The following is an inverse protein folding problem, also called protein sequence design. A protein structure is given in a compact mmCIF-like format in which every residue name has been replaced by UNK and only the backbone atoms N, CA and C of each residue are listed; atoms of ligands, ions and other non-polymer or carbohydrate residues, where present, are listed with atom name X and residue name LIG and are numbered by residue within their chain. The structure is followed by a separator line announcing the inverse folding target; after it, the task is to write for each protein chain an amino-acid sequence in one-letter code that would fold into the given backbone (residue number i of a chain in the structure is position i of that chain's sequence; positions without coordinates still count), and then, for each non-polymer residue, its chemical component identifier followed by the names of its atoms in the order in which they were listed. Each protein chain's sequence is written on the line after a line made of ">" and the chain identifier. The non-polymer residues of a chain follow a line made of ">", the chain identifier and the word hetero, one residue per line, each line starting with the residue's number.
data_IF_244661191685
#
_entry.id   IF_244661191685
#
_cell.length_a   1.000
_cell.length_b   1.000
_cell.length_c   1.000
_cell.angle_alpha   90.00
_cell.angle_beta   90.00
_cell.angle_gamma   90.00
#
_symmetry.space_group_name_H-M   'P 1'
#
loop_
_entity.id
_entity.type
_entity.pdbx_description
1 polymer ?
#
# COMPACT_ATOMS: atom_id res chain seq x y z
N UNK A 1 -10.61 21.84 -2.11
CA UNK A 1 -11.25 20.48 -1.75
C UNK A 1 -11.44 19.27 -2.31
N UNK A 2 -10.67 18.64 -2.42
CA UNK A 2 -10.62 17.63 -3.28
C UNK A 2 -11.68 16.29 -2.86
N UNK A 3 -12.31 16.04 -3.64
CA UNK A 3 -13.60 15.37 -2.61
C UNK A 3 -12.93 13.80 -2.00
N UNK A 4 -13.14 13.77 -0.18
CA UNK A 4 -12.53 13.00 0.47
C UNK A 4 -13.03 11.34 -0.16
N UNK A 5 -14.26 10.86 -0.83
CA UNK A 5 -14.63 10.07 -1.44
C UNK A 5 -13.42 9.80 -2.82
N UNK A 6 -12.73 10.82 -3.20
CA UNK A 6 -12.09 10.41 -4.41
C UNK A 6 -10.76 9.76 -4.24
N UNK A 7 -10.48 10.63 -2.93
CA UNK A 7 -9.03 10.06 -2.05
C UNK A 7 -9.09 8.52 -1.54
N UNK A 8 -10.70 8.57 -1.16
CA UNK A 8 -10.47 7.01 -0.69
C UNK A 8 -10.36 6.13 -2.17
N UNK A 9 -11.01 6.27 -2.89
CA UNK A 9 -11.63 5.03 -4.30
C UNK A 9 -9.88 5.50 -4.60
N UNK A 10 -8.83 6.39 -4.99
CA UNK A 10 -7.75 6.39 -5.40
C UNK A 10 -7.09 5.52 -4.55
N UNK A 11 -7.20 5.99 -3.77
CA UNK A 11 -6.18 4.49 -2.59
C UNK A 11 -6.66 2.96 -2.67
N UNK A 12 -7.65 2.58 -3.19
CA UNK A 12 -7.85 1.72 -3.14
C UNK A 12 -7.71 0.83 -4.72
N UNK A 13 -7.89 1.54 -5.64
CA UNK A 13 -7.66 1.60 -6.96
C UNK A 13 -5.95 1.34 -7.00
N UNK A 14 -5.15 2.18 -6.05
CA UNK A 14 -3.69 2.14 -6.02
C UNK A 14 -3.33 0.35 -5.61
N UNK A 15 -4.30 0.24 -4.72
CA UNK A 15 -3.79 -1.22 -3.73
C UNK A 15 -4.49 -2.21 -4.47
N UNK A 16 -5.53 -1.87 -5.32
CA UNK A 16 -5.96 -3.56 -6.31
C UNK A 16 -5.07 -3.84 -7.61
N UNK A 17 -5.22 -2.12 -8.51
CA UNK A 17 -4.29 -2.59 -9.61
C UNK A 17 -3.21 -3.46 -9.77
N UNK A 18 -1.94 -2.96 -9.12
CA UNK A 18 -1.06 -3.24 -8.90
C UNK A 18 -0.71 -4.80 -8.51
N UNK A 19 -1.52 -4.64 -7.23
CA UNK A 19 -1.99 -6.53 -7.43
C UNK A 19 -2.38 -7.48 -8.28
N UNK A 20 -3.61 -7.01 -9.05
CA UNK A 20 -3.74 -7.88 -10.31
C UNK A 20 -2.22 -7.67 -11.02
N UNK A 21 -1.77 -6.63 -11.20
CA UNK A 21 -0.70 -6.70 -12.27
C UNK A 21 0.27 -7.70 -11.39
N UNK A 22 0.34 -8.04 -10.17
CA UNK A 22 1.45 -9.15 -9.78
C UNK A 22 0.77 -10.56 -10.22
N UNK A 23 -0.23 -10.96 -10.26
CA UNK A 23 -1.56 -11.90 -10.96
C UNK A 23 -0.87 -12.48 -12.31
N UNK A 24 -0.95 -11.11 -13.29
CA UNK A 24 -0.85 -11.43 -14.77
C UNK A 24 0.75 -11.55 -14.69
N UNK A 25 2.07 -11.34 -13.95
CA UNK A 25 3.15 -11.01 -14.24
C UNK A 25 3.31 -13.11 -13.73
N UNK A 26 2.56 -13.89 -13.38
CA UNK A 26 2.70 -14.72 -12.42
C UNK A 26 2.34 -15.90 -13.69
N UNK A 27 1.10 -14.97 -14.60
CA UNK A 27 0.24 -16.23 -15.38
C UNK A 27 1.33 -15.87 -16.57
N UNK A 28 1.89 -14.92 -17.22
CA UNK A 28 2.88 -14.91 -18.33
C UNK A 28 4.21 -15.26 -18.23
N UNK A 29 5.01 -15.29 -16.93
CA UNK A 29 6.37 -15.18 -16.73
C UNK A 29 6.49 -16.70 -16.11
N UNK A 30 5.23 -17.01 -15.50
CA UNK A 30 5.70 -18.10 -14.36
C UNK A 30 5.97 -17.50 -13.04
N UNK A 31 5.93 -18.75 -12.03
CA UNK A 31 5.35 -18.77 -10.81
C UNK A 31 7.03 -18.30 -9.60
N UNK A 32 8.01 -18.35 -10.17
CA UNK A 32 8.79 -17.72 -9.74
C UNK A 32 8.62 -15.63 -9.95
N UNK A 33 8.11 -15.25 -11.15
CA UNK A 33 8.06 -14.03 -11.36
C UNK A 33 6.64 -13.41 -10.67
N UNK A 34 5.87 -14.54 -9.95
CA UNK A 34 4.47 -13.75 -9.09
C UNK A 34 4.62 -13.92 -7.56
N UNK A 35 5.82 -14.98 -7.62
CA UNK A 35 6.51 -14.32 -5.90
C UNK A 35 7.60 -13.23 -5.87
N UNK A 36 8.08 -13.35 -7.15
CA UNK A 36 8.82 -11.84 -6.58
C UNK A 36 8.42 -10.89 -6.78
N UNK A 37 7.37 -10.25 -7.81
CA UNK A 37 6.47 -9.70 -7.90
C UNK A 37 5.67 -9.18 -6.76
N UNK A 38 5.55 -10.49 -6.28
CA UNK A 38 4.58 -10.64 -4.93
C UNK A 38 5.37 -9.80 -3.35
N UNK A 39 6.50 -10.32 -3.55
CA UNK A 39 7.20 -10.06 -2.51
C UNK A 39 7.38 -8.37 -2.62
N UNK A 40 7.84 -8.29 -3.79
CA UNK A 40 8.49 -6.60 -3.97
C UNK A 40 6.60 -5.60 -3.82
N UNK A 41 5.82 -6.11 -4.17
CA UNK A 41 4.00 -5.72 -3.67
C UNK A 41 4.08 -5.75 -2.23
N UNK A 42 4.42 -6.58 -1.52
CA UNK A 42 3.89 -6.67 -0.03
C UNK A 42 5.07 -5.67 0.49
N UNK A 43 6.48 -6.13 0.45
CA UNK A 43 7.37 -5.34 1.29
C UNK A 43 8.03 -3.75 0.72
N UNK A 44 7.58 -3.60 -0.49
CA UNK A 44 8.00 -2.43 -0.74
C UNK A 44 6.98 -1.26 -1.06
N UNK A 45 6.01 -1.74 -2.20
CA UNK A 45 4.63 -0.55 -2.64
C UNK A 45 3.84 -0.68 -1.85
N UNK A 46 3.13 -1.53 -0.99
CA UNK A 46 2.34 -1.55 0.62
C UNK A 46 2.42 -0.43 0.77
N UNK A 47 3.40 -0.77 1.57
CA UNK A 47 4.54 -0.06 3.00
C UNK A 47 4.54 1.85 2.25
N UNK A 48 4.65 2.12 1.29
CA UNK A 48 5.40 3.18 0.47
C UNK A 48 4.25 3.74 0.20
N UNK A 49 2.83 3.19 -0.14
CA UNK A 49 1.79 3.74 0.11
C UNK A 49 0.97 3.53 0.93
N UNK A 50 0.87 3.24 2.13
CA UNK A 50 0.48 3.56 3.56
C UNK A 50 0.81 4.67 3.86
N UNK A 51 2.49 4.65 4.17
CA UNK A 51 3.37 5.72 4.68
C UNK A 51 2.81 7.23 4.14
N UNK A 52 2.34 7.03 2.61
CA UNK A 52 1.83 8.41 1.79
C UNK A 52 0.47 8.62 2.14
N UNK A 53 -0.27 7.41 2.23
CA UNK A 53 -1.64 7.58 3.04
C UNK A 53 -1.79 8.38 4.36
N UNK A 54 -1.15 7.45 5.27
CA UNK A 54 -1.06 8.00 6.59
C UNK A 54 -0.20 9.67 6.72
N UNK A 55 0.95 9.83 6.07
CA UNK A 55 1.67 11.37 6.10
C UNK A 55 0.64 12.18 5.33
N UNK A 56 -0.93 12.27 4.60
CA UNK A 56 -1.29 12.58 3.78
C UNK A 56 -2.42 13.29 4.92
N UNK A 57 -2.63 12.25 5.66
CA UNK A 57 -4.06 12.25 6.76
C UNK A 57 -3.22 12.92 7.86
N UNK A 58 -1.99 13.50 8.21
CA UNK A 58 -1.09 14.21 9.27
C UNK A 58 -1.10 13.11 10.54
N UNK A 59 -1.60 11.41 10.43
CA UNK A 59 -1.38 10.62 11.35
C UNK A 59 -0.17 10.19 11.93
N UNK A 60 1.39 10.69 11.19
CA UNK A 60 2.40 9.97 11.30
C UNK A 60 3.25 11.31 10.57
N UNK A 61 4.64 11.30 11.68
CA UNK A 61 5.81 12.32 10.49
C UNK A 61 6.46 11.66 9.65
N UNK A 62 7.32 12.51 9.11
CA UNK A 62 8.14 11.71 8.09
C UNK A 62 9.07 10.73 8.47
N UNK A 63 9.84 11.65 9.86
CA UNK A 63 10.66 10.90 10.64
C UNK A 63 10.46 9.00 10.98
N UNK A 64 8.98 9.18 11.52
CA UNK A 64 8.56 8.29 11.67
C UNK A 64 7.93 7.39 10.54
N UNK A 65 7.89 7.71 8.96
CA UNK A 65 7.46 7.04 8.41
C UNK A 65 8.43 5.55 7.85
N UNK A 66 9.88 5.33 8.20
CA UNK A 66 10.29 4.14 8.16
C UNK A 66 10.28 3.01 9.27
N UNK A 67 9.27 3.02 10.14
CA UNK A 67 8.83 2.42 10.95
C UNK A 67 7.41 1.93 10.08
N UNK A 68 7.06 2.06 9.12
CA UNK A 68 5.83 1.05 8.41
C UNK A 68 6.26 -0.18 8.11
N UNK A 69 7.95 -0.31 7.64
CA UNK A 69 8.36 -1.42 6.96
C UNK A 69 8.34 -2.45 7.97
N UNK A 70 8.51 -1.73 9.64
CA UNK A 70 8.15 -2.85 10.84
C UNK A 70 7.31 -3.91 10.73
N UNK A 71 6.97 -4.58 10.74
CA UNK A 71 5.66 -5.65 10.86
C UNK A 71 5.29 -5.19 12.28
N UNK A 72 3.52 -5.25 12.11
CA UNK A 72 2.92 -4.68 13.05
C UNK A 72 2.92 -3.48 13.37
N UNK A 73 3.37 -2.57 13.49
CA UNK A 73 3.35 -1.27 13.50
C UNK A 73 2.08 -0.55 13.17
N UNK A 74 2.05 -1.05 11.81
CA UNK A 74 0.87 -0.13 11.31
C UNK A 74 -0.63 -0.90 11.70
N UNK A 75 -0.10 -1.42 12.53
CA UNK A 75 -1.70 -2.11 13.23
C UNK A 75 -2.33 -0.95 13.95
N UNK A 76 -1.80 0.02 14.42
CA UNK A 76 -2.08 1.33 14.93
C UNK A 76 -2.80 1.96 14.35
N UNK A 77 -2.85 1.88 12.62
CA UNK A 77 -3.24 3.08 12.36
C UNK A 77 -4.32 2.11 10.93
N UNK A 78 -4.96 1.17 11.26
CA UNK A 78 -5.31 -0.03 10.31
C UNK A 78 -7.16 0.98 10.00
N UNK A 79 -7.35 1.02 10.94
CA UNK A 79 -8.89 1.86 10.65
C UNK A 79 -8.55 3.14 9.49
N UNK A 80 -7.60 3.95 10.11
CA UNK A 80 -7.54 4.71 9.53
C UNK A 80 -6.80 4.95 8.07
N UNK A 81 -6.31 4.08 7.91
CA UNK A 81 -5.46 3.81 7.01
C UNK A 81 -6.54 3.58 5.95
N UNK A 82 -7.54 2.17 6.17
CA UNK A 82 -8.45 1.97 4.97
C UNK A 82 -9.90 2.72 4.68
N UNK A 83 -10.19 3.25 5.43
CA UNK A 83 -11.42 4.17 6.19
C UNK A 83 -11.19 5.79 5.93
N UNK A 84 -9.74 6.03 6.37
CA UNK A 84 -9.63 7.39 6.05
C UNK A 84 -10.60 8.27 6.58
#
# INVERSE_FOLDING_TARGET
>A
MTNRWRNRITFWLLCLIPFYCVFLLGQYFGPTWFAVSLMFYAAIYRPLLAIYRLLQLGLIEKNDAWKLFIPFYHTNYTVELWVG
#
